data_IF_813666385697
#
_entry.id   IF_813666385697
#
_cell.length_a   1.000
_cell.length_b   1.000
_cell.length_c   1.000
_cell.angle_alpha   90.00
_cell.angle_beta   90.00
_cell.angle_gamma   90.00
#
_symmetry.space_group_name_H-M   'P 1'
#
loop_
_entity.id
_entity.type
_entity.pdbx_description
1 polymer ?
#
# COMPACT_ATOMS: atom_id res chain seq x y z
N UNK A 1 -0.16 -5.13 13.40
CA UNK A 1 0.05 -3.48 13.45
C UNK A 1 -0.49 -2.88 14.66
N UNK A 2 0.29 -2.02 15.41
CA UNK A 2 -0.41 -1.12 16.31
C UNK A 2 -0.20 0.21 16.24
N UNK A 3 -1.14 1.50 16.96
CA UNK A 3 -0.95 2.48 17.36
C UNK A 3 -0.13 2.86 18.08
N UNK A 4 0.67 4.04 17.94
CA UNK A 4 1.24 4.52 19.25
C UNK A 4 1.63 5.50 18.79
N UNK A 5 2.85 6.33 19.72
CA UNK A 5 3.13 8.13 19.82
C UNK A 5 4.67 7.95 19.50
N UNK A 6 4.92 9.03 18.79
CA UNK A 6 6.30 9.39 18.27
C UNK A 6 6.71 11.04 18.64
N UNK A 7 7.45 11.09 19.87
CA UNK A 7 8.13 11.78 20.17
C UNK A 7 9.41 12.82 19.43
N UNK A 8 8.70 14.17 18.61
CA UNK A 8 9.73 14.27 17.57
C UNK A 8 10.02 15.91 18.20
N UNK A 9 11.06 15.90 18.78
CA UNK A 9 11.83 17.33 19.46
C UNK A 9 10.17 17.82 20.94
N UNK A 10 9.13 18.66 21.42
CA UNK A 10 8.52 18.90 21.96
C UNK A 10 7.18 18.35 21.21
N UNK A 11 7.05 17.85 20.15
CA UNK A 11 6.02 17.17 19.60
C UNK A 11 5.59 16.28 20.24
N UNK A 12 4.31 15.40 19.98
CA UNK A 12 4.08 14.34 19.79
C UNK A 12 3.34 13.44 18.82
N UNK A 13 3.48 13.39 18.00
CA UNK A 13 2.71 12.79 16.95
C UNK A 13 2.30 11.17 16.70
N UNK A 14 0.68 11.03 16.49
CA UNK A 14 0.31 9.61 16.13
C UNK A 14 0.94 8.78 15.40
N UNK A 15 1.47 7.60 15.36
CA UNK A 15 1.82 6.71 14.51
C UNK A 15 1.03 5.45 14.61
N UNK A 16 1.64 5.17 13.25
CA UNK A 16 1.45 3.35 12.74
C UNK A 16 2.43 2.52 12.98
N UNK A 17 2.51 1.35 14.02
CA UNK A 17 3.66 0.86 14.09
C UNK A 17 3.65 -0.57 13.53
N UNK A 18 4.21 -1.12 12.38
CA UNK A 18 4.38 -2.05 11.70
C UNK A 18 5.38 -2.95 12.76
N UNK A 19 5.79 -4.13 13.54
CA UNK A 19 6.27 -4.69 13.78
C UNK A 19 6.83 -6.11 13.00
N UNK A 20 7.69 -6.17 12.75
CA UNK A 20 8.17 -7.80 12.08
C UNK A 20 8.14 -9.19 13.64
N UNK A 21 7.71 -10.27 13.25
CA UNK A 21 7.11 -11.66 14.05
C UNK A 21 9.21 -11.59 14.69
N UNK A 22 8.97 -11.78 15.91
CA UNK A 22 10.53 -12.54 16.81
C UNK A 22 10.84 -13.52 15.56
N UNK A 23 9.84 -14.32 15.44
CA UNK A 23 10.28 -15.46 14.27
C UNK A 23 10.43 -15.37 13.52
N UNK A 24 10.44 -14.18 12.80
CA UNK A 24 10.68 -13.83 11.09
C UNK A 24 12.27 -14.60 10.72
N UNK A 25 12.04 -15.31 8.92
CA UNK A 25 12.68 -16.00 8.94
C UNK A 25 14.07 -14.68 8.13
N UNK A 26 15.35 -15.24 7.91
CA UNK A 26 15.75 -14.35 7.46
C UNK A 26 15.54 -13.83 5.95
N UNK A 27 15.27 -14.37 5.54
CA UNK A 27 14.60 -13.59 3.93
C UNK A 27 13.75 -12.74 4.23
N UNK A 28 12.74 -12.99 5.16
CA UNK A 28 11.45 -12.28 5.55
C UNK A 28 12.11 -10.78 6.22
N UNK A 29 13.06 -10.91 7.21
CA UNK A 29 13.79 -9.73 7.58
C UNK A 29 14.81 -8.86 6.62
N UNK A 30 15.03 -9.54 5.56
CA UNK A 30 15.71 -8.67 4.48
C UNK A 30 14.84 -7.90 3.76
N UNK A 31 13.90 -9.03 3.42
CA UNK A 31 12.66 -8.20 2.31
C UNK A 31 12.25 -6.99 3.14
N UNK A 32 11.67 -7.28 4.62
CA UNK A 32 11.16 -6.20 5.52
C UNK A 32 12.33 -5.07 5.85
N UNK A 33 13.24 -5.02 5.61
CA UNK A 33 14.55 -4.00 5.91
C UNK A 33 14.51 -3.06 4.63
N UNK A 34 14.31 -3.75 3.71
CA UNK A 34 14.47 -3.50 1.90
C UNK A 34 13.20 -2.50 1.95
N UNK A 35 11.94 -2.92 2.48
CA UNK A 35 10.42 -2.27 2.43
C UNK A 35 10.71 -0.93 3.06
N UNK A 36 11.61 -0.97 4.05
CA UNK A 36 11.69 0.15 5.05
C UNK A 36 12.44 1.33 4.48
N UNK A 37 13.87 0.93 4.00
CA UNK A 37 14.59 1.61 2.58
C UNK A 37 14.16 2.24 1.89
N UNK A 38 13.28 1.66 1.50
CA UNK A 38 12.55 2.13 0.36
C UNK A 38 11.29 3.48 0.67
N UNK A 39 10.29 2.98 1.71
CA UNK A 39 9.27 3.49 2.41
C UNK A 39 9.95 4.68 2.51
N UNK A 40 11.35 4.81 3.63
CA UNK A 40 11.53 5.61 4.42
C UNK A 40 12.23 6.97 3.39
N UNK A 41 12.52 6.96 2.20
CA UNK A 41 13.02 7.25 1.19
C UNK A 41 12.05 8.21 0.34
N UNK A 42 10.65 8.29 0.15
CA UNK A 42 9.60 8.53 0.01
C UNK A 42 9.00 9.80 0.33
N UNK A 43 8.68 10.70 -0.35
CA UNK A 43 7.88 11.97 0.38
C UNK A 43 7.27 12.45 -1.08
N UNK A 44 5.46 12.42 -0.40
CA UNK A 44 4.87 12.51 -1.21
C UNK A 44 3.35 12.59 -0.44
N UNK A 45 2.63 13.45 -0.92
CA UNK A 45 1.13 13.75 -0.49
C UNK A 45 0.38 12.35 -0.27
N UNK A 46 0.41 11.46 -1.52
CA UNK A 46 -0.77 10.44 -1.42
C UNK A 46 0.38 9.17 -1.21
N UNK A 47 1.39 9.05 -0.69
CA UNK A 47 1.79 7.91 -0.27
C UNK A 47 2.05 7.73 1.31
N UNK A 48 2.08 6.96 1.71
CA UNK A 48 2.19 6.84 3.30
C UNK A 48 3.60 6.89 3.76
N UNK A 49 3.43 8.19 4.61
CA UNK A 49 4.76 8.88 5.15
C UNK A 49 5.09 7.77 6.12
N UNK A 50 6.32 7.34 5.82
CA UNK A 50 7.19 6.52 6.75
C UNK A 50 8.26 7.82 7.80
N UNK A 51 8.13 7.82 8.93
CA UNK A 51 8.36 8.83 9.53
C UNK A 51 10.22 7.93 9.83
N UNK A 52 10.25 6.11 9.93
CA UNK A 52 11.75 5.69 10.39
C UNK A 52 11.31 4.22 10.83
N UNK A 53 12.86 3.82 11.37
CA UNK A 53 12.12 2.65 11.96
C UNK A 53 13.00 2.32 12.93
N UNK A 54 12.47 1.16 14.15
CA UNK A 54 13.23 0.95 15.29
C UNK A 54 14.00 -0.60 15.15
N UNK A 55 15.22 -0.54 15.28
CA UNK A 55 15.80 -2.28 14.97
C UNK A 55 15.58 -2.96 16.66
N UNK A 56 15.75 -2.77 17.47
CA UNK A 56 15.21 -3.01 18.94
C UNK A 56 13.58 -2.55 19.25
N UNK A 57 13.52 -3.68 20.01
CA UNK A 57 13.56 -4.93 20.70
C UNK A 57 13.54 -5.93 19.08
N UNK A 58 12.38 -5.22 18.69
CA UNK A 58 11.79 -5.84 17.10
C UNK A 58 12.27 -5.03 16.26
N UNK A 59 12.86 -5.35 14.82
CA UNK A 59 12.57 -4.72 13.61
C UNK A 59 10.67 -3.67 13.28
N UNK A 60 10.41 -2.51 13.20
CA UNK A 60 9.65 -1.88 13.13
C UNK A 60 9.16 -0.95 12.19
N UNK A 61 8.74 -0.35 11.84
CA UNK A 61 8.57 0.32 11.04
C UNK A 61 7.58 1.56 11.59
N UNK A 62 7.78 2.07 11.46
CA UNK A 62 6.58 3.68 12.13
C UNK A 62 6.82 4.53 10.83
N UNK A 63 4.94 4.73 10.60
CA UNK A 63 4.35 6.04 9.57
C UNK A 63 2.88 6.35 10.01
N UNK A 64 3.08 7.23 9.81
CA UNK A 64 1.88 8.35 9.62
C UNK A 64 0.56 7.61 10.24
N UNK A 65 -0.37 7.89 11.68
CA UNK A 65 -1.08 7.18 11.97
C UNK A 65 -2.20 7.52 10.92
N UNK A 66 -3.00 6.90 10.82
CA UNK A 66 -4.24 6.36 9.81
C UNK A 66 -5.30 6.25 10.89
N UNK A 67 -6.66 7.64 10.90
CA UNK A 67 -7.30 7.27 11.83
C UNK A 67 -7.95 6.01 12.22
N UNK A 68 -9.02 6.00 13.30
CA UNK A 68 -9.12 4.42 13.30
C UNK A 68 -10.46 4.09 12.37
N UNK A 69 -10.80 4.85 11.37
CA UNK A 69 -12.04 5.66 10.85
C UNK A 69 -11.33 5.07 9.51
N UNK A 70 -10.07 5.25 9.01
CA UNK A 70 -10.06 5.22 8.15
C UNK A 70 -9.76 3.44 7.52
N UNK A 71 -10.77 3.52 6.50
CA UNK A 71 -10.83 2.17 5.60
C UNK A 71 -10.12 2.21 4.52
N UNK A 72 -9.59 1.09 3.75
CA UNK A 72 -8.69 0.99 2.74
C UNK A 72 -10.52 1.52 1.51
N UNK A 73 -9.91 1.62 0.26
CA UNK A 73 -10.98 2.38 -0.60
C UNK A 73 -11.72 1.06 -1.24
N UNK A 74 -11.37 0.31 -1.43
CA UNK A 74 -12.57 -0.80 -1.55
C UNK A 74 -13.76 -1.14 -0.25
N UNK A 75 -13.09 -0.72 0.43
CA UNK A 75 -14.28 -0.96 1.60
C UNK A 75 -15.23 0.36 1.30
N UNK A 76 -14.48 1.69 1.50
CA UNK A 76 -15.29 2.76 1.36
C UNK A 76 -15.83 2.82 0.21
N UNK A 77 -16.04 2.06 -0.87
CA UNK A 77 -16.49 2.23 -2.20
C UNK A 77 -17.52 0.84 -2.25
N UNK A 78 -17.66 0.29 -0.90
CA UNK A 78 -18.53 -1.20 -1.19
C UNK A 78 -19.23 -0.29 0.20
N UNK A 79 -19.37 0.56 0.93
CA UNK A 79 -20.57 1.12 1.80
C UNK A 79 -21.18 2.17 0.78
N UNK A 80 -20.30 2.87 0.17
CA UNK A 80 -21.95 4.16 -0.79
C UNK A 80 -22.31 2.85 -2.02
N UNK A 81 -22.01 2.30 -2.14
CA UNK A 81 -22.77 1.00 -2.96
C UNK A 81 -23.99 0.63 -2.17
N UNK A 82 -23.89 0.13 -0.87
CA UNK A 82 -24.79 -0.80 -0.49
C UNK A 82 -26.14 0.92 0.34
N UNK A 83 -25.68 1.60 0.33
CA UNK A 83 -26.18 3.16 0.78
C UNK A 83 -27.05 3.69 -0.84
N UNK A 84 -26.99 3.11 -1.69
CA UNK A 84 -27.71 3.31 -3.21
C UNK A 84 -26.97 5.14 -3.55
N UNK A 85 -26.53 5.68 -3.07
CA UNK A 85 -26.59 7.00 -3.18
C UNK A 85 -25.33 7.15 -4.73
N UNK A 86 -25.70 6.48 -5.51
CA UNK A 86 -25.35 6.81 -7.34
C UNK A 86 -25.53 8.22 -7.31
N UNK A 87 -25.19 9.17 -7.26
CA UNK A 87 -25.09 10.38 -7.06
C UNK A 87 -23.79 10.60 -8.18
N UNK A 88 -24.03 12.26 -9.35
CA UNK A 88 -23.10 12.76 -9.71
C UNK A 88 -21.82 12.99 -8.52
N UNK A 89 -21.81 13.44 -7.36
CA UNK A 89 -20.54 13.37 -6.22
C UNK A 89 -19.79 12.29 -6.26
N UNK A 90 -20.32 11.03 -6.31
CA UNK A 90 -19.98 9.95 -6.24
C UNK A 90 -18.73 9.89 -7.91
N UNK A 91 -18.71 9.91 -8.75
CA UNK A 91 -18.28 10.13 -10.05
C UNK A 91 -16.92 11.27 -9.89
N UNK A 92 -17.57 12.08 -9.29
CA UNK A 92 -16.72 13.68 -9.49
C UNK A 92 -15.10 12.55 -8.12
N UNK A 93 -15.31 12.16 -6.83
CA UNK A 93 -14.98 11.28 -5.93
C UNK A 93 -13.81 10.82 -6.54
N UNK A 94 -14.58 9.56 -7.26
CA UNK A 94 -13.56 8.53 -7.95
C UNK A 94 -12.86 9.39 -8.77
N UNK A 95 -13.12 10.28 -9.72
CA UNK A 95 -11.98 11.18 -10.33
C UNK A 95 -11.03 11.46 -9.82
N UNK A 96 -11.73 12.47 -8.43
CA UNK A 96 -10.69 12.96 -7.57
C UNK A 96 -9.61 11.62 -6.86
N UNK A 97 -9.86 10.44 -6.51
CA UNK A 97 -9.06 9.50 -6.32
C UNK A 97 -8.11 8.89 -7.16
N UNK A 98 -9.05 8.69 -8.85
CA UNK A 98 -7.97 8.34 -9.55
C UNK A 98 -6.91 9.36 -9.60
N UNK A 99 -6.83 10.46 -9.64
CA UNK A 99 -5.78 11.78 -9.71
C UNK A 99 -5.00 11.70 -8.67
N UNK A 100 -5.14 11.12 -7.84
CA UNK A 100 -4.45 11.17 -6.30
C UNK A 100 -3.35 10.31 -6.74
N UNK A 101 -3.59 9.04 -6.71
CA UNK A 101 -2.66 7.63 -7.36
C UNK A 101 -2.12 7.95 -8.67
N UNK A 102 -2.34 8.55 -9.80
CA UNK A 102 -1.91 8.98 -10.65
C UNK A 102 -0.58 9.62 -10.51
N UNK A 103 -0.85 10.84 -9.34
CA UNK A 103 0.38 11.86 -8.86
C UNK A 103 1.30 10.79 -8.09
N UNK A 104 0.57 10.19 -7.30
CA UNK A 104 1.66 8.85 -6.54
C UNK A 104 2.38 8.06 -7.41
N UNK A 105 1.94 7.71 -8.77
CA UNK A 105 2.54 6.89 -9.56
C UNK A 105 3.44 7.48 -10.78
N UNK A 106 3.21 8.77 -11.00
CA UNK A 106 4.25 9.50 -11.85
C UNK A 106 4.86 9.97 -10.31
N UNK A 107 4.72 10.15 -9.63
CA UNK A 107 6.22 10.17 -8.48
C UNK A 107 7.09 9.22 -8.28
N UNK A 108 6.46 8.05 -8.12
CA UNK A 108 7.23 6.43 -8.50
C UNK A 108 7.61 6.53 -9.46
N UNK A 109 7.21 6.95 -10.89
CA UNK A 109 7.58 6.66 -11.90
C UNK A 109 9.22 7.37 -12.15
N UNK A 110 9.49 8.32 -11.50
CA UNK A 110 10.61 9.65 -11.76
C UNK A 110 11.37 9.12 -11.02
N UNK A 111 11.21 8.14 -9.68
CA UNK A 111 12.49 7.52 -8.60
C UNK A 111 12.56 5.98 -9.35
N UNK A 112 12.38 5.22 -10.97
CA UNK A 112 12.41 4.53 -10.97
C UNK A 112 11.80 3.66 -9.81
N UNK A 113 10.93 3.18 -9.26
CA UNK A 113 10.28 2.50 -8.19
C UNK A 113 9.08 2.27 -9.34
N UNK A 114 8.63 0.95 -8.71
CA UNK A 114 7.31 0.20 -9.22
C UNK A 114 6.59 -0.32 -7.53
N UNK A 115 5.51 -0.30 -7.52
CA UNK A 115 4.34 -0.50 -6.60
C UNK A 115 4.08 -1.57 -6.74
N UNK A 116 3.83 -2.53 -7.51
CA UNK A 116 3.99 -3.93 -7.88
C UNK A 116 2.24 -4.12 -7.52
N UNK A 117 1.94 -4.01 -6.62
CA UNK A 117 0.48 -4.00 -6.18
C UNK A 117 -0.31 -2.79 -5.83
N UNK A 118 -0.65 -2.19 -7.02
CA UNK A 118 -1.54 -1.38 -7.34
C UNK A 118 -3.55 -1.77 -7.30
N UNK A 119 -3.33 -1.56 -6.40
CA UNK A 119 -5.28 -1.99 -6.45
C UNK A 119 -6.02 -0.96 -5.26
N UNK A 120 -7.22 -1.03 -4.78
CA UNK A 120 -8.30 -0.38 -4.22
C UNK A 120 -7.83 -0.70 -2.64
N UNK A 121 -7.75 -1.97 -2.24
CA UNK A 121 -7.24 -2.33 -0.90
C UNK A 121 -5.90 -1.76 -0.42
N UNK A 122 -5.12 -1.34 -0.99
CA UNK A 122 -3.74 -0.33 -0.78
C UNK A 122 -3.70 0.76 -0.82
N UNK A 123 -5.06 1.47 -1.06
CA UNK A 123 -5.32 2.65 -1.11
C UNK A 123 -6.22 3.09 0.36
N UNK A 124 -5.35 3.81 1.60
CA UNK A 124 -6.32 3.86 2.68
C UNK A 124 -6.94 5.70 2.18
N UNK A 125 -8.32 6.07 2.69
CA UNK A 125 -8.67 7.23 2.48
C UNK A 125 -8.42 8.00 3.88
N UNK A 126 -8.96 8.93 4.11
CA UNK A 126 -8.62 10.02 5.05
C UNK A 126 -9.78 10.60 5.10
N UNK A 127 -10.46 11.18 6.65
CA UNK A 127 -11.46 11.88 6.66
C UNK A 127 -11.77 13.29 5.49
N UNK A 128 -10.41 13.99 5.15
CA UNK A 128 -10.44 15.12 4.38
C UNK A 128 -10.44 14.59 2.71
N UNK A 129 -10.95 12.89 2.38
CA UNK A 129 -10.91 12.46 1.12
C UNK A 129 -9.35 12.57 0.24
N UNK A 130 -8.31 12.25 1.30
CA UNK A 130 -6.65 12.28 0.89
C UNK A 130 -6.68 10.79 0.59
N UNK A 131 -5.96 11.01 -0.60
CA UNK A 131 -5.83 8.96 -0.68
C UNK A 131 -4.60 8.59 0.03
N UNK A 132 -4.06 7.66 0.90
CA UNK A 132 -2.88 7.22 0.99
C UNK A 132 -2.41 5.98 0.62
N UNK A 133 -1.39 5.95 -0.73
CA UNK A 133 -1.04 4.66 -1.34
C UNK A 133 -0.54 3.85 -0.25
N UNK A 134 -0.24 2.77 -0.03
CA UNK A 134 0.66 1.93 1.01
C UNK A 134 0.22 0.30 0.69
N UNK A 135 1.23 -0.32 1.11
CA UNK A 135 1.67 -2.19 1.29
C UNK A 135 1.19 -2.55 1.91
N UNK A 136 -0.36 -2.74 2.29
CA UNK A 136 -0.66 -3.64 3.97
C UNK A 136 -1.63 -4.85 3.26
N UNK A 137 -1.84 -4.84 2.23
CA UNK A 137 -3.52 -5.46 2.52
C UNK A 137 -2.75 -6.94 2.07
N UNK A 138 -1.73 -7.39 1.93
CA UNK A 138 -0.68 -8.73 1.56
C UNK A 138 -1.03 -9.24 3.31
N UNK A 139 -1.05 -8.46 4.25
CA UNK A 139 -1.10 -8.98 5.84
C UNK A 139 -2.25 -8.45 6.22
N UNK A 140 -3.60 -8.45 5.58
CA UNK A 140 -5.06 -8.32 5.79
C UNK A 140 -5.45 -9.38 5.71
N UNK A 141 -5.95 -10.37 6.36
CA UNK A 141 -6.68 -11.50 6.18
C UNK A 141 -8.29 -11.99 5.05
N UNK A 142 -8.73 -10.61 5.25
CA UNK A 142 -10.09 -10.16 4.21
C UNK A 142 -9.80 -10.22 3.09
N UNK A 143 -8.10 -9.85 2.57
CA UNK A 143 -7.73 -9.97 1.31
C UNK A 143 -6.86 -11.00 0.70
N UNK A 144 -7.00 -12.54 1.93
CA UNK A 144 -6.04 -13.67 1.20
C UNK A 144 -6.77 -13.79 0.02
N UNK A 145 -7.62 -13.67 -0.60
CA UNK A 145 -8.49 -14.26 -1.53
C UNK A 145 -8.15 -14.12 -2.60
N UNK A 146 -7.62 -12.37 -2.99
CA UNK A 146 -6.91 -11.61 -3.94
C UNK A 146 -5.40 -12.41 -4.29
N UNK A 147 -4.56 -13.38 -3.16
CA UNK A 147 -3.17 -13.19 -3.73
C UNK A 147 -3.77 -14.98 -3.89
N UNK A 148 -2.96 -14.93 -5.14
CA UNK A 148 -2.40 -16.96 -5.70
C UNK A 148 -1.22 -17.32 -5.84
N UNK A 149 -0.29 -18.14 -5.23
CA UNK A 149 0.90 -19.24 -5.23
C UNK A 149 1.07 -18.91 -6.58
N UNK A 150 2.16 -18.23 -7.39
CA UNK A 150 2.28 -18.37 -8.74
C UNK A 150 3.67 -18.64 -8.41
N UNK A 151 4.22 -20.12 -9.65
CA UNK A 151 5.55 -20.05 -9.76
C UNK A 151 6.03 -19.48 -11.28
N UNK A 152 6.94 -18.27 -10.96
CA UNK A 152 7.66 -18.04 -12.60
C UNK A 152 8.92 -18.73 -12.94
N UNK A 153 9.00 -19.80 -14.00
CA UNK A 153 9.75 -20.02 -14.59
C UNK A 153 10.76 -21.08 -13.31
N UNK A 154 11.70 -20.74 -12.70
CA UNK A 154 12.65 -21.74 -11.05
C UNK A 154 12.46 -20.92 -10.46
N UNK A 155 12.03 -19.90 -10.21
CA UNK A 155 11.41 -19.24 -9.06
C UNK A 155 11.04 -20.18 -7.88
N UNK A 156 11.08 -19.12 -6.76
CA UNK A 156 10.39 -19.94 -5.59
C UNK A 156 8.75 -19.69 -5.76
N UNK A 157 7.61 -20.29 -5.20
CA UNK A 157 6.14 -19.49 -4.97
C UNK A 157 6.02 -18.61 -4.45
N UNK A 158 5.74 -17.91 -5.36
CA UNK A 158 5.02 -16.13 -4.57
C UNK A 158 3.51 -16.08 -4.71
N UNK A 159 3.04 -15.54 -3.63
CA UNK A 159 2.00 -14.57 -3.25
C UNK A 159 1.42 -13.43 -4.40
N UNK A 160 1.20 -13.83 -5.37
CA UNK A 160 0.33 -12.63 -6.30
C UNK A 160 -0.62 -12.00 -6.55
N UNK A 161 -1.35 -10.79 -6.70
CA UNK A 161 -2.65 -10.26 -7.08
C UNK A 161 -2.70 -10.52 -8.53
N UNK A 162 -3.21 -11.60 -8.73
CA UNK A 162 -2.66 -11.85 -10.99
C UNK A 162 -4.21 -11.11 -11.34
N UNK A 163 -5.06 -10.92 -10.56
CA UNK A 163 -6.13 -10.03 -11.09
C UNK A 163 -5.57 -8.47 -11.58
N UNK A 164 -4.59 -7.77 -10.74
CA UNK A 164 -4.33 -6.84 -11.29
C UNK A 164 -2.98 -6.57 -11.48
N UNK A 165 -2.18 -8.04 -12.26
CA UNK A 165 -1.24 -8.18 -12.85
C UNK A 165 -1.12 -7.87 -13.96
N UNK A 166 -0.16 -6.99 -14.64
CA UNK A 166 -0.12 -7.28 -16.08
C UNK A 166 0.34 -8.25 -16.49
N UNK A 167 0.56 -8.83 -17.88
CA UNK A 167 0.42 -9.66 -18.80
C UNK A 167 2.12 -10.26 -18.56
N UNK A 168 2.83 -9.28 -18.84
CA UNK A 168 4.40 -9.44 -18.58
C UNK A 168 5.08 -10.10 -17.44
N UNK A 169 4.27 -9.12 -16.37
CA UNK A 169 4.05 -9.36 -15.00
C UNK A 169 3.98 -10.99 -14.84
N UNK A 170 2.94 -11.50 -14.78
CA UNK A 170 2.67 -12.86 -15.09
C UNK A 170 3.73 -13.94 -15.75
N UNK A 171 3.43 -13.37 -16.64
CA UNK A 171 4.55 -14.55 -17.95
C UNK A 171 5.80 -14.60 -17.70
N UNK A 172 6.27 -13.25 -17.48
CA UNK A 172 7.78 -13.12 -17.54
C UNK A 172 8.68 -12.31 -16.29
N UNK A 173 7.73 -12.41 -15.01
CA UNK A 173 8.28 -11.82 -14.34
C UNK A 173 8.68 -9.97 -14.17
N UNK A 174 8.38 -9.85 -15.43
CA UNK A 174 8.88 -8.46 -15.85
C UNK A 174 7.93 -7.04 -14.61
N UNK A 175 8.62 -6.56 -14.14
CA UNK A 175 7.57 -5.69 -13.44
C UNK A 175 8.57 -3.80 -14.24
N UNK A 176 7.41 -3.32 -14.32
CA UNK A 176 7.35 -1.41 -15.09
C UNK A 176 6.93 -0.62 -14.54
N UNK A 177 7.20 0.49 -14.87
CA UNK A 177 6.20 1.53 -14.54
C UNK A 177 4.69 1.16 -15.20
N UNK A 178 4.53 0.76 -16.54
CA UNK A 178 3.28 0.35 -17.58
C UNK A 178 3.16 -1.18 -16.77
N UNK A 179 3.68 -2.23 -16.21
CA UNK A 179 2.90 -2.83 -15.53
C UNK A 179 1.83 -2.33 -14.41
N UNK A 180 2.32 -0.95 -13.58
CA UNK A 180 1.54 -0.42 -12.88
C UNK A 180 0.79 0.09 -13.44
N UNK A 181 0.79 1.19 -14.47
CA UNK A 181 -0.27 1.24 -15.18
C UNK A 181 -1.30 0.78 -15.67
N UNK A 182 -1.40 -0.56 -16.17
CA UNK A 182 -2.08 -1.80 -16.10
C UNK A 182 -2.65 -2.31 -14.88
N UNK A 183 -2.33 -1.64 -13.50
CA UNK A 183 -2.73 -2.51 -12.22
C UNK A 183 -3.88 -0.89 -12.26
N UNK A 184 -3.00 0.03 -12.22
CA UNK A 184 -3.79 1.62 -12.27
C UNK A 184 -5.25 1.26 -13.01
N UNK A 185 -5.58 0.68 -14.66
CA UNK A 185 -6.40 0.72 -14.76
C UNK A 185 -7.50 -0.72 -14.52
N UNK A 186 -6.95 -1.22 -13.72
CA UNK A 186 -7.99 -2.25 -13.02
C UNK A 186 -8.41 -1.99 -11.93
N UNK A 187 -7.97 -0.66 -10.72
CA UNK A 187 -7.58 -0.25 -9.64
C UNK A 187 -9.05 0.36 -9.61
#
# INVERSE_FOLDING_TARGET
>A
ICQGELQINQSVVPVTIRRLLSNASVQSKISFFNEISLLTSLCHPNIIHAYGFCSEPTMSLLTESLDLTSIDLYQYLQHYKQEQQMSDSLYATAIYFGSQIASALAYLESLHIYHRDIAARNCLVTLDLTIKLHDLAMCNEVYTDDYILVTVGNDIETRRPIRWCAWETICLNRFTSKSDVFSFGVF
#
